data_IF_114968523607
#
_entry.id   IF_114968523607
#
_cell.length_a   1.000
_cell.length_b   1.000
_cell.length_c   1.000
_cell.angle_alpha   90.00
_cell.angle_beta   90.00
_cell.angle_gamma   90.00
#
_symmetry.space_group_name_H-M   'P 1'
#
loop_
_entity.id
_entity.type
_entity.pdbx_description
1 polymer ?
#
# COMPACT_ATOMS: atom_id res chain seq x y z
N UNK A 1 -32.67 -0.99 -4.87
CA UNK A 1 -31.87 0.18 -4.54
C UNK A 1 -30.71 -0.36 -3.37
N UNK A 2 -31.54 -0.90 -1.84
CA UNK A 2 -30.25 -1.61 -1.35
C UNK A 2 -29.65 -2.40 -2.02
N UNK A 3 -30.26 -4.03 -2.47
CA UNK A 3 -29.65 -5.41 -3.28
C UNK A 3 -28.67 -4.86 -3.91
N UNK A 4 -29.20 -3.66 -4.88
CA UNK A 4 -28.20 -3.13 -6.27
C UNK A 4 -26.77 -2.59 -5.56
N UNK A 5 -27.31 -1.93 -4.58
CA UNK A 5 -25.79 -1.30 -4.13
C UNK A 5 -24.72 -2.02 -3.41
N UNK A 6 -25.76 -2.35 -2.76
CA UNK A 6 -24.93 -3.83 -1.91
C UNK A 6 -24.29 -4.59 -3.04
N UNK A 7 -24.49 -5.23 -3.77
CA UNK A 7 -24.31 -5.93 -5.43
C UNK A 7 -23.40 -5.10 -5.80
N UNK A 8 -23.02 -4.00 -6.04
CA UNK A 8 -22.06 -2.69 -6.31
C UNK A 8 -20.97 -2.75 -5.44
N UNK A 9 -21.41 -2.32 -4.03
CA UNK A 9 -20.20 -2.57 -3.44
C UNK A 9 -19.29 -3.61 -3.20
N UNK A 10 -20.39 -5.36 -3.47
CA UNK A 10 -18.78 -6.02 -3.18
C UNK A 10 -18.75 -6.59 -4.39
N UNK A 11 -19.04 -6.12 -5.54
CA UNK A 11 -18.23 -6.16 -6.59
C UNK A 11 -16.42 -5.01 -6.81
N UNK A 12 -17.15 -3.75 -6.49
CA UNK A 12 -16.01 -2.51 -6.47
C UNK A 12 -15.11 -3.27 -5.24
N UNK A 13 -15.09 -3.90 -4.29
CA UNK A 13 -14.61 -4.49 -2.91
C UNK A 13 -13.71 -5.59 -3.48
N UNK A 14 -14.16 -6.56 -4.39
CA UNK A 14 -13.46 -7.54 -5.03
C UNK A 14 -12.42 -6.95 -6.11
N UNK A 15 -12.62 -6.07 -6.57
CA UNK A 15 -11.86 -5.34 -7.64
C UNK A 15 -11.09 -4.97 -6.94
N UNK A 16 -10.92 -3.66 -5.89
CA UNK A 16 -9.84 -3.47 -4.86
C UNK A 16 -8.59 -4.45 -4.36
N UNK A 17 -9.78 -5.60 -3.80
CA UNK A 17 -8.69 -6.45 -3.41
C UNK A 17 -8.04 -7.31 -4.58
N UNK A 18 -8.64 -7.40 -5.60
CA UNK A 18 -7.54 -8.46 -6.60
C UNK A 18 -6.16 -7.81 -6.62
N UNK A 19 -6.56 -6.21 -7.23
CA UNK A 19 -5.48 -5.00 -7.62
C UNK A 19 -4.75 -4.75 -6.66
N UNK A 20 -4.88 -4.79 -5.22
CA UNK A 20 -4.47 -4.59 -3.86
C UNK A 20 -3.10 -6.12 -3.93
N UNK A 21 -3.94 -7.39 -4.27
CA UNK A 21 -2.97 -8.31 -4.19
C UNK A 21 -2.15 -8.70 -5.33
N UNK A 22 -2.56 -8.09 -6.41
CA UNK A 22 -1.13 -7.93 -7.77
C UNK A 22 -0.27 -7.22 -6.66
N UNK A 23 -0.25 -6.24 -5.95
CA UNK A 23 0.70 -5.63 -5.85
C UNK A 23 1.70 -6.18 -5.14
N UNK A 24 3.11 -5.66 -4.85
CA UNK A 24 4.51 -5.72 -4.06
C UNK A 24 3.60 -5.93 -2.46
N UNK A 25 3.15 -7.14 -1.93
CA UNK A 25 3.43 -6.99 -0.30
C UNK A 25 3.59 -5.65 0.42
N UNK A 26 2.52 -5.58 1.14
CA UNK A 26 3.33 -4.43 2.53
C UNK A 26 4.07 -5.55 3.51
N UNK A 27 4.89 -4.77 4.72
CA UNK A 27 5.12 -3.33 5.01
C UNK A 27 5.95 -2.60 3.46
N UNK A 28 5.67 -1.48 3.46
CA UNK A 28 6.54 -0.34 2.12
C UNK A 28 6.96 0.51 3.33
N UNK A 29 8.01 0.72 2.86
CA UNK A 29 9.01 2.28 3.13
C UNK A 29 9.76 2.79 2.35
N UNK A 30 9.72 3.86 2.33
CA UNK A 30 11.47 4.78 1.85
C UNK A 30 12.65 4.54 2.27
N UNK A 31 13.25 3.82 1.36
CA UNK A 31 14.84 3.67 1.55
C UNK A 31 15.47 4.98 1.10
N UNK A 32 16.28 5.27 1.19
CA UNK A 32 17.51 6.14 0.89
C UNK A 32 18.94 5.25 0.81
N UNK A 33 19.29 5.06 -0.24
CA UNK A 33 20.68 4.63 -0.28
C UNK A 33 21.51 5.66 0.05
N UNK A 34 21.80 6.21 1.16
CA UNK A 34 22.95 6.97 1.30
C UNK A 34 24.43 6.92 1.49
N UNK A 35 25.56 7.48 1.15
CA UNK A 35 26.63 7.09 0.61
C UNK A 35 26.60 8.32 -0.28
N UNK A 36 28.06 9.04 0.17
CA UNK A 36 28.65 9.81 -0.78
C UNK A 36 29.16 10.07 -2.16
N UNK A 37 28.75 8.84 -2.59
CA UNK A 37 28.48 8.36 -3.95
C UNK A 37 27.40 8.75 -4.91
N UNK A 38 26.18 9.39 -4.45
CA UNK A 38 25.25 9.61 -4.76
C UNK A 38 24.71 11.02 -4.10
N UNK A 39 24.84 12.35 -4.34
CA UNK A 39 24.61 13.61 -3.88
C UNK A 39 23.06 13.77 -4.36
N UNK A 40 22.49 12.89 -5.06
CA UNK A 40 20.98 13.51 -5.49
C UNK A 40 19.59 13.37 -4.37
N UNK A 41 20.40 12.06 -3.51
CA UNK A 41 18.92 12.65 -2.91
C UNK A 41 17.80 11.06 -3.32
N UNK A 42 18.56 10.32 -4.06
CA UNK A 42 17.38 9.34 -4.82
C UNK A 42 16.76 8.12 -3.57
N UNK A 43 15.35 8.37 -3.52
CA UNK A 43 15.19 7.56 -3.00
C UNK A 43 14.28 5.94 -3.60
N UNK A 44 13.78 4.84 -2.71
CA UNK A 44 13.43 3.97 -3.28
C UNK A 44 12.42 3.94 -2.71
N UNK A 45 11.07 3.32 -3.03
CA UNK A 45 9.65 2.56 -2.24
C UNK A 45 10.44 0.80 -2.43
N UNK A 46 10.16 0.30 -1.14
CA UNK A 46 10.58 -0.67 -1.32
C UNK A 46 9.11 -1.57 -0.37
N UNK A 47 9.52 -2.70 -0.35
CA UNK A 47 8.70 -3.68 0.22
C UNK A 47 9.77 -4.68 1.32
N UNK A 48 9.40 -4.50 2.51
CA UNK A 48 10.43 -5.61 3.78
C UNK A 48 9.73 -6.48 3.61
N UNK A 49 10.66 -7.92 3.25
CA UNK A 49 10.59 -9.33 3.31
C UNK A 49 10.88 -9.63 4.62
N UNK A 50 10.97 -8.90 5.84
CA UNK A 50 11.33 -9.54 7.07
C UNK A 50 12.54 -10.38 6.93
N UNK A 51 13.28 -10.61 6.12
CA UNK A 51 14.38 -11.47 6.24
C UNK A 51 15.50 -11.01 6.07
N UNK A 52 16.66 -11.51 6.80
CA UNK A 52 17.91 -10.97 6.43
C UNK A 52 19.08 -12.17 5.16
N UNK A 53 19.86 -11.59 4.82
CA UNK A 53 20.76 -12.43 3.96
C UNK A 53 22.25 -11.98 3.87
N UNK A 54 22.77 -12.99 3.56
CA UNK A 54 24.77 -12.31 3.81
C UNK A 54 24.89 -11.76 2.44
N UNK A 55 25.48 -10.79 2.24
CA UNK A 55 26.45 -10.46 1.12
C UNK A 55 27.47 -10.94 1.36
N UNK A 56 28.12 -12.26 0.06
CA UNK A 56 29.00 -12.47 0.44
C UNK A 56 29.81 -11.55 -0.93
N UNK A 57 29.90 -10.75 -0.95
CA UNK A 57 30.26 -9.21 -2.06
C UNK A 57 31.39 -8.57 -0.90
N UNK A 58 31.96 -7.61 -1.33
CA UNK A 58 32.45 -5.87 -1.04
C UNK A 58 31.58 -5.22 -1.31
N UNK A 59 30.00 -4.97 -0.59
CA UNK A 59 28.88 -3.65 -0.99
C UNK A 59 29.44 -2.74 -0.28
N UNK A 60 29.36 -1.57 -1.36
CA UNK A 60 29.59 -0.13 -0.90
C UNK A 60 28.49 0.66 0.00
N UNK A 61 27.67 0.03 0.31
CA UNK A 61 26.06 0.57 0.63
C UNK A 61 26.97 0.53 1.77
N UNK A 62 26.01 1.79 2.89
CA UNK A 62 26.39 2.73 4.05
C UNK A 62 26.22 1.76 5.42
N UNK A 63 27.40 1.81 6.22
CA UNK A 63 26.94 0.55 7.23
C UNK A 63 26.23 1.65 8.26
N UNK A 64 25.36 0.75 8.98
CA UNK A 64 24.10 1.09 9.97
C UNK A 64 22.99 2.17 9.47
N UNK A 65 22.89 1.87 8.53
CA UNK A 65 21.08 1.61 7.96
C UNK A 65 20.32 0.54 8.98
N UNK A 66 19.00 0.94 8.88
CA UNK A 66 18.29 -0.11 9.46
C UNK A 66 18.04 -1.28 8.54
N UNK A 67 19.00 -1.27 7.80
CA UNK A 67 18.99 -2.50 6.53
C UNK A 67 20.12 -3.10 6.38
N UNK A 68 20.93 -2.65 7.52
CA UNK A 68 22.37 -3.88 7.52
C UNK A 68 22.85 -3.99 8.57
N UNK A 69 23.59 -5.19 9.10
CA UNK A 69 24.21 -5.90 9.75
C UNK A 69 25.60 -6.63 9.98
N UNK A 70 26.05 -6.54 10.62
CA UNK A 70 27.81 -6.77 10.72
C UNK A 70 28.66 -5.89 10.44
N UNK A 71 29.73 -5.78 9.88
CA UNK A 71 30.85 -4.88 9.27
C UNK A 71 30.74 -4.52 7.64
N UNK A 72 30.18 -3.58 7.48
CA UNK A 72 30.12 -3.20 6.52
C UNK A 72 30.80 -3.28 5.61
N UNK A 73 30.69 -3.38 4.16
CA UNK A 73 32.04 -3.45 2.99
C UNK A 73 32.88 -4.83 3.30
N UNK A 74 32.63 -5.38 4.09
CA UNK A 74 33.32 -6.92 4.10
C UNK A 74 32.43 -8.20 3.18
N UNK A 75 32.43 -9.06 2.84
CA UNK A 75 31.82 -10.43 2.72
C UNK A 75 31.16 -10.95 4.29
N UNK A 76 29.75 -11.40 4.19
CA UNK A 76 29.73 -12.28 5.31
C UNK A 76 28.53 -11.17 6.46
N UNK A 77 28.39 -9.67 6.24
CA UNK A 77 27.36 -8.92 6.79
C UNK A 77 26.32 -8.84 5.78
N UNK A 78 24.95 -8.69 7.05
CA UNK A 78 23.84 -9.11 6.73
C UNK A 78 22.58 -7.82 5.95
N UNK A 79 22.00 -7.88 4.82
CA UNK A 79 21.01 -6.83 4.35
C UNK A 79 19.84 -7.32 4.33
N UNK A 80 18.66 -6.47 4.82
CA UNK A 80 17.14 -7.10 4.55
C UNK A 80 17.08 -7.20 3.34
N UNK A 81 16.05 -8.76 3.32
CA UNK A 81 16.21 -8.63 2.02
C UNK A 81 14.51 -7.69 1.33
N UNK A 82 14.81 -7.20 0.66
CA UNK A 82 13.67 -5.77 0.33
C UNK A 82 13.28 -6.57 -1.34
N UNK A 83 11.66 -6.28 -1.43
CA UNK A 83 11.00 -6.01 -2.79
C UNK A 83 11.29 -4.34 -3.49
N UNK A 84 11.29 -4.48 -4.55
CA UNK A 84 11.15 -2.94 -5.20
C UNK A 84 9.77 -2.99 -5.75
N UNK A 85 9.59 -1.60 -5.16
CA UNK A 85 7.97 -1.32 -5.70
C UNK A 85 7.96 -0.20 -6.83
N UNK A 86 9.18 0.90 -6.32
CA UNK A 86 9.16 1.86 -7.26
C UNK A 86 10.73 2.41 -7.00
N UNK A 87 11.30 2.38 -8.58
CA UNK A 87 12.76 2.70 -7.90
C UNK A 87 13.13 3.32 -9.69
N UNK A 88 14.06 4.04 -8.92
CA UNK A 88 14.78 4.93 -10.51
C UNK A 88 16.59 4.84 -10.50
N UNK A 89 16.89 3.78 -10.58
CA UNK A 89 18.55 3.35 -10.61
C UNK A 89 18.74 3.24 -12.45
N UNK A 90 20.11 4.14 -12.59
CA UNK A 90 20.46 4.66 -13.56
C UNK A 90 21.92 5.37 -13.85
N UNK A 91 22.47 5.10 -14.59
CA UNK A 91 23.43 6.38 -14.63
C UNK A 91 23.03 7.48 -15.10
N UNK A 92 22.25 7.88 -16.06
CA UNK A 92 21.21 8.81 -16.38
C UNK A 92 20.31 8.83 -16.12
N UNK A 93 19.72 8.37 -14.77
CA UNK A 93 17.98 8.51 -14.24
C UNK A 93 18.18 9.34 -13.27
N UNK A 94 17.38 10.37 -13.63
CA UNK A 94 17.19 11.28 -12.79
C UNK A 94 16.45 11.23 -10.94
N UNK A 95 16.58 10.91 -10.12
CA UNK A 95 16.43 10.18 -8.90
C UNK A 95 14.71 10.33 -8.45
N UNK A 96 14.03 9.44 -8.22
CA UNK A 96 12.87 9.93 -7.82
C UNK A 96 13.08 10.88 -6.46
N UNK A 97 12.73 11.84 -6.44
CA UNK A 97 12.20 13.02 -5.34
C UNK A 97 10.48 12.77 -5.05
N UNK A 98 10.28 12.61 -3.75
CA UNK A 98 8.75 12.32 -3.14
C UNK A 98 9.19 13.32 -1.97
N UNK A 99 8.09 14.38 -1.47
CA UNK A 99 7.82 15.30 -0.78
C UNK A 99 7.55 14.59 1.01
N UNK A 100 8.09 14.41 2.20
CA UNK A 100 7.85 13.96 3.12
C UNK A 100 6.26 13.42 3.39
N UNK A 101 4.94 14.45 2.93
CA UNK A 101 3.52 14.24 3.42
C UNK A 101 3.18 13.37 2.37
N UNK A 102 4.22 13.37 0.59
CA UNK A 102 3.40 12.52 0.21
C UNK A 102 3.93 10.63 0.15
N UNK A 103 5.02 11.02 0.65
CA UNK A 103 5.88 9.53 0.94
C UNK A 103 5.72 9.00 2.36
N UNK A 104 4.63 9.74 3.48
CA UNK A 104 4.30 9.62 4.32
C UNK A 104 2.73 8.97 3.99
N UNK A 105 2.26 9.47 3.11
CA UNK A 105 0.61 9.07 2.13
C UNK A 105 0.89 7.57 1.55
N UNK A 106 1.67 7.67 1.07
CA UNK A 106 2.20 6.57 0.36
C UNK A 106 2.67 5.07 0.88
N UNK A 107 3.14 5.46 1.80
CA UNK A 107 3.71 4.11 3.12
C UNK A 107 1.94 4.05 3.53
N UNK A 108 1.19 4.97 3.78
CA UNK A 108 0.31 4.46 4.93
C UNK A 108 -0.91 3.96 4.42
N UNK A 109 -0.42 4.19 3.13
CA UNK A 109 -1.75 3.09 2.02
C UNK A 109 -1.42 1.79 1.34
N UNK A 110 -0.10 1.10 1.87
CA UNK A 110 0.75 0.00 1.61
C UNK A 110 -0.54 -1.08 1.60
N UNK A 111 -0.10 -2.19 0.71
CA UNK A 111 -1.88 -3.55 0.31
C UNK A 111 -1.59 -3.93 2.10
N UNK A 112 -1.39 -4.24 2.83
CA UNK A 112 -1.47 -4.88 4.06
C UNK A 112 -3.03 -4.00 4.70
N UNK A 113 -2.59 -2.68 4.88
CA UNK A 113 -3.98 -1.81 4.99
C UNK A 113 -4.82 -1.77 4.15
N UNK A 114 -4.07 -1.46 3.20
CA UNK A 114 -6.11 -1.73 2.04
C UNK A 114 -6.79 -3.18 2.38
N UNK A 115 -5.98 -4.31 2.33
CA UNK A 115 -6.46 -5.14 2.33
C UNK A 115 -7.55 -5.40 4.05
N UNK A 116 -6.80 -4.52 5.17
CA UNK A 116 -7.52 -4.48 6.40
C UNK A 116 -8.68 -3.39 6.51
N UNK A 117 -9.01 -2.43 5.41
CA UNK A 117 -9.96 -1.63 5.16
C UNK A 117 -10.92 -2.01 4.80
N UNK A 118 -10.74 -3.23 3.65
CA UNK A 118 -11.58 -3.88 2.34
C UNK A 118 -12.51 -5.21 3.14
N UNK A 119 -11.73 -5.38 4.18
CA UNK A 119 -12.08 -6.95 5.15
C UNK A 119 -12.82 -5.57 6.05
N UNK A 120 -13.03 -4.29 6.45
CA UNK A 120 -13.87 -3.96 7.88
C UNK A 120 -14.92 -3.67 7.17
N UNK A 121 -14.76 -2.89 5.55
CA UNK A 121 -16.32 -3.01 4.70
C UNK A 121 -16.79 -3.67 4.41
N UNK A 122 -16.48 -5.11 4.05
CA UNK A 122 -17.21 -6.30 4.10
C UNK A 122 -18.06 -6.55 5.08
N UNK A 123 -17.53 -6.37 6.36
CA UNK A 123 -18.09 -7.07 7.90
C UNK A 123 -19.23 -6.27 7.70
N UNK A 124 -18.75 -4.76 7.77
CA UNK A 124 -20.11 -3.60 7.80
C UNK A 124 -20.98 -4.44 6.58
N UNK A 125 -21.04 -4.27 5.45
CA UNK A 125 -21.95 -4.44 4.41
C UNK A 125 -22.92 -5.70 5.37
N UNK A 126 -22.18 -7.16 5.38
CA UNK A 126 -22.67 -8.02 6.52
C UNK A 126 -23.29 -8.03 7.66
N UNK A 127 -23.06 -7.08 8.00
CA UNK A 127 -24.09 -6.85 9.54
C UNK A 127 -25.16 -6.09 8.97
N UNK A 128 -25.34 -5.49 8.02
CA UNK A 128 -26.36 -4.38 7.55
C UNK A 128 -27.20 -5.20 6.36
N UNK A 129 -26.96 -6.61 6.12
CA UNK A 129 -27.94 -7.32 5.69
C UNK A 129 -28.29 -8.42 6.61
N UNK A 130 -27.57 -8.42 7.81
CA UNK A 130 -28.18 -9.40 8.67
C UNK A 130 -29.07 -8.57 9.79
N UNK A 131 -28.96 -7.39 10.09
CA UNK A 131 -29.39 -6.67 11.34
C UNK A 131 -31.02 -6.01 10.50
N UNK A 132 -31.83 -7.03 11.41
CA UNK A 132 -33.09 -6.63 11.46
C UNK A 132 -33.71 -5.32 12.08
N UNK A 133 -32.88 -4.99 13.49
CA UNK A 133 -33.12 -3.79 13.99
C UNK A 133 -32.33 -2.49 13.39
N UNK A 134 -32.03 -2.63 12.42
CA UNK A 134 -31.31 -0.86 11.58
C UNK A 134 -32.67 -0.35 10.75
N UNK A 135 -32.78 0.66 11.03
CA UNK A 135 -33.71 1.64 10.54
C UNK A 135 -33.45 1.75 8.93
N UNK A 136 -34.21 1.21 8.32
CA UNK A 136 -34.20 1.49 6.49
C UNK A 136 -33.37 2.67 6.16
N UNK A 137 -33.98 3.49 6.63
CA UNK A 137 -33.11 5.48 6.51
C UNK A 137 -31.80 5.43 6.70
N UNK A 138 -31.18 4.76 8.28
CA UNK A 138 -30.23 4.53 8.15
C UNK A 138 -29.00 4.06 7.32
N UNK A 139 -30.00 2.61 7.49
CA UNK A 139 -28.74 1.29 6.26
C UNK A 139 -28.62 2.09 4.76
N UNK A 140 -29.30 2.90 4.72
CA UNK A 140 -29.53 3.75 2.60
C UNK A 140 -28.02 4.62 3.08
N UNK A 141 -28.21 5.25 4.12
CA UNK A 141 -27.22 6.41 4.31
C UNK A 141 -25.74 5.64 4.77
N UNK A 142 -26.15 4.63 5.49
CA UNK A 142 -24.68 3.81 5.37
C UNK A 142 -23.84 3.40 4.00
N UNK A 143 -25.11 2.56 3.24
CA UNK A 143 -24.67 1.94 1.78
C UNK A 143 -23.95 3.01 1.03
N UNK A 144 -24.69 4.15 0.92
CA UNK A 144 -24.44 5.47 0.20
C UNK A 144 -22.94 6.04 0.69
N UNK A 145 -22.57 6.02 1.78
CA UNK A 145 -21.41 6.71 2.11
C UNK A 145 -20.43 5.55 1.84
N UNK A 146 -20.52 4.53 1.83
CA UNK A 146 -19.33 3.41 1.22
C UNK A 146 -19.55 3.75 0.03
N UNK A 147 -20.83 3.88 -0.98
CA UNK A 147 -20.51 3.81 -2.66
C UNK A 147 -19.98 4.87 -2.75
N UNK A 148 -19.47 6.16 -1.92
CA UNK A 148 -19.19 7.65 -2.30
C UNK A 148 -17.34 7.46 -2.76
N UNK A 149 -16.35 6.51 -2.79
CA UNK A 149 -15.41 6.42 -3.01
C UNK A 149 -15.13 5.76 -4.43
N UNK A 150 -16.61 5.33 -5.24
CA UNK A 150 -17.25 4.43 -6.39
C UNK A 150 -17.65 5.87 -7.51
N UNK A 151 -17.91 7.00 -7.18
CA UNK A 151 -18.31 7.75 -7.46
C UNK A 151 -17.90 7.99 -9.08
N UNK A 152 -16.97 7.90 -9.38
CA UNK A 152 -16.70 8.11 -10.68
C UNK A 152 -16.86 7.20 -11.36
N UNK A 153 -16.88 5.96 -11.14
CA UNK A 153 -17.15 4.53 -11.63
C UNK A 153 -18.19 4.32 -12.26
N UNK A 154 -18.31 4.15 -13.67
CA UNK A 154 -19.42 4.21 -15.09
C UNK A 154 -20.48 3.43 -14.33
N UNK A 155 -20.57 2.22 -14.01
CA UNK A 155 -21.75 1.45 -12.91
C UNK A 155 -22.53 2.18 -11.79
N UNK A 156 -21.65 3.19 -11.25
CA UNK A 156 -22.32 4.13 -10.16
C UNK A 156 -23.21 5.06 -10.51
N UNK A 157 -24.57 4.66 -9.60
CA UNK A 157 -25.93 5.33 -10.28
C UNK A 157 -26.19 6.67 -9.52
N UNK A 158 -26.33 7.55 -10.05
CA UNK A 158 -26.37 9.40 -9.55
C UNK A 158 -27.34 9.36 -8.03
N UNK A 159 -28.63 8.81 -8.29
CA UNK A 159 -29.20 8.53 -6.94
C UNK A 159 -28.49 7.79 -6.19
N UNK A 160 -27.45 7.12 -5.96
CA UNK A 160 -26.84 6.75 -4.58
C UNK A 160 -25.99 7.71 -3.83
N UNK A 161 -25.88 9.06 -5.16
CA UNK A 161 -25.46 10.08 -3.55
C UNK A 161 -25.96 10.86 -2.78
N UNK A 162 -25.36 10.90 -1.91
CA UNK A 162 -25.98 11.47 -0.40
C UNK A 162 -26.88 12.42 -0.37
#
# INVERSE_FOLDING_TARGET
MSAEMIEFLRARLDEDERLVRAATPGPWRWTSPTGADFPQGDVSLVADQGQWRSCQYYCSWPAGSDEDRGTQGTPGHEHRETETVVDAWGYDAWGITVGDADAAHIVRWDPARVLREIEAKRQLIDWLEEEWAIPIAAMQSMLRALALPYADHPDYRPEWRP
#
